data_IF_033855073044
#
_entry.id   IF_033855073044
#
_cell.length_a   1.000
_cell.length_b   1.000
_cell.length_c   1.000
_cell.angle_alpha   90.00
_cell.angle_beta   90.00
_cell.angle_gamma   90.00
#
_symmetry.space_group_name_H-M   'P 1'
#
loop_
_entity.id
_entity.type
_entity.pdbx_description
1 polymer ?
#
# COMPACT_ATOMS: atom_id res chain seq x y z
N UNK A 1 21.77 -13.32 7.80
CA UNK A 1 21.43 -12.38 6.87
C UNK A 1 20.35 -10.94 8.11
N UNK A 2 20.32 -10.50 7.78
CA UNK A 2 19.92 -8.88 8.57
C UNK A 2 18.67 -8.58 7.69
N UNK A 3 17.68 -8.41 8.20
CA UNK A 3 16.25 -8.21 7.13
C UNK A 3 15.87 -6.77 7.42
N UNK A 4 15.48 -5.55 6.99
CA UNK A 4 14.51 -4.18 7.05
C UNK A 4 13.81 -4.47 6.36
N UNK A 5 12.56 -4.72 6.95
CA UNK A 5 11.18 -4.60 6.33
C UNK A 5 10.16 -4.01 7.10
N UNK A 6 9.63 -2.83 6.88
CA UNK A 6 8.83 -2.20 7.60
C UNK A 6 7.37 -2.83 6.98
N UNK A 7 6.56 -3.49 8.12
CA UNK A 7 5.28 -4.33 7.79
C UNK A 7 4.52 -2.83 7.76
N UNK A 8 3.32 -2.39 6.43
CA UNK A 8 2.43 -1.31 6.88
C UNK A 8 0.84 -2.01 6.47
N UNK A 9 0.12 -1.61 7.33
CA UNK A 9 -1.17 -1.88 7.32
C UNK A 9 -2.28 -0.98 7.32
N UNK A 10 -3.31 -0.82 6.58
CA UNK A 10 -4.41 -0.10 6.48
C UNK A 10 -5.63 -1.18 6.82
N UNK A 11 -6.73 -0.17 7.66
CA UNK A 11 -7.48 -1.37 8.16
C UNK A 11 -8.85 -0.35 7.39
N UNK A 12 -8.80 -0.16 6.29
CA UNK A 12 -9.57 0.56 5.19
C UNK A 12 -9.83 -0.05 3.69
N UNK A 13 -10.75 -0.21 3.54
CA UNK A 13 -12.20 -0.60 4.22
C UNK A 13 -11.92 -1.62 4.61
N UNK A 14 -13.10 -1.46 6.03
CA UNK A 14 -12.97 -2.19 7.62
C UNK A 14 -13.03 -3.80 7.22
N UNK A 15 -12.80 -4.42 6.12
CA UNK A 15 -12.77 -5.98 5.90
C UNK A 15 -11.32 -5.66 5.05
N UNK A 16 -10.18 -4.76 4.54
CA UNK A 16 -9.23 -5.19 4.08
C UNK A 16 -8.18 -5.55 5.25
N UNK A 17 -7.49 -6.69 4.96
CA UNK A 17 -6.61 -7.53 5.01
C UNK A 17 -5.34 -7.03 4.57
N UNK A 18 -5.11 -6.06 3.62
CA UNK A 18 -4.12 -6.60 3.10
C UNK A 18 -3.03 -5.67 3.81
N UNK A 19 -1.84 -6.38 3.84
CA UNK A 19 -0.27 -5.66 4.27
C UNK A 19 0.76 -5.83 3.03
N UNK A 20 1.09 -5.00 3.29
CA UNK A 20 2.43 -4.31 2.64
C UNK A 20 3.98 -4.72 3.34
N UNK A 21 4.74 -5.46 2.97
CA UNK A 21 6.03 -5.48 3.17
C UNK A 21 6.97 -4.64 2.44
N UNK A 22 7.38 -4.03 3.04
CA UNK A 22 8.45 -2.73 2.54
C UNK A 22 9.54 -2.80 2.73
N UNK A 23 10.31 -3.10 1.32
CA UNK A 23 12.07 -3.36 1.90
C UNK A 23 12.46 -1.79 2.06
N UNK A 24 13.13 -1.48 3.22
CA UNK A 24 13.95 -0.51 3.34
C UNK A 24 14.98 -0.11 3.32
N UNK A 25 16.18 -1.14 2.65
CA UNK A 25 16.96 -1.27 2.39
C UNK A 25 18.37 -0.18 1.85
N UNK A 26 17.61 0.30 0.85
CA UNK A 26 17.97 1.38 0.31
C UNK A 26 17.87 2.74 1.29
N UNK A 27 17.37 3.06 2.02
CA UNK A 27 16.79 3.90 2.92
C UNK A 27 17.48 4.20 4.28
N UNK A 28 18.27 2.59 4.76
CA UNK A 28 18.43 2.67 6.56
C UNK A 28 18.92 4.41 6.77
N UNK A 29 19.84 4.74 6.46
CA UNK A 29 20.94 5.55 6.82
C UNK A 29 19.84 6.80 6.98
N UNK A 30 18.50 7.32 6.21
CA UNK A 30 17.81 8.65 6.48
C UNK A 30 16.54 8.14 7.04
N UNK A 31 16.26 6.60 7.63
CA UNK A 31 15.00 6.45 8.33
C UNK A 31 15.29 7.10 9.52
N UNK A 32 14.21 8.34 10.11
CA UNK A 32 14.12 8.70 11.05
C UNK A 32 13.48 7.65 12.33
N UNK A 33 12.71 8.28 13.67
CA UNK A 33 11.60 7.74 13.99
C UNK A 33 10.11 7.72 14.14
N UNK A 34 9.84 9.80 13.27
CA UNK A 34 9.24 9.30 12.25
C UNK A 34 8.33 8.40 11.15
N UNK A 35 9.59 7.95 10.84
CA UNK A 35 9.23 7.10 9.70
C UNK A 35 9.15 5.67 10.13
N UNK A 36 9.24 5.45 11.46
CA UNK A 36 9.46 3.38 11.88
C UNK A 36 8.81 3.49 12.74
N UNK A 37 8.09 4.20 13.21
CA UNK A 37 7.51 4.10 14.54
C UNK A 37 5.51 3.51 14.46
N UNK A 38 5.33 2.66 15.59
CA UNK A 38 4.44 1.99 15.13
C UNK A 38 3.38 3.39 15.24
N UNK A 39 2.08 2.95 14.38
CA UNK A 39 1.13 4.11 14.62
C UNK A 39 1.27 5.17 13.81
N UNK A 40 2.70 5.30 13.56
CA UNK A 40 2.43 6.70 12.54
C UNK A 40 2.31 6.31 10.75
N UNK A 41 1.75 7.48 10.04
CA UNK A 41 1.58 7.12 9.02
C UNK A 41 2.37 7.74 7.79
N UNK A 42 2.98 6.95 7.22
CA UNK A 42 3.80 6.90 6.13
C UNK A 42 3.77 7.23 4.80
N UNK A 43 4.50 7.60 3.87
CA UNK A 43 4.09 8.18 2.15
C UNK A 43 5.09 7.22 1.57
N UNK A 44 5.15 5.66 0.38
CA UNK A 44 6.11 5.46 0.07
C UNK A 44 6.04 5.95 -1.47
N UNK A 45 7.26 5.42 -2.24
CA UNK A 45 7.50 5.28 -3.83
C UNK A 45 8.20 4.01 -3.79
N UNK A 46 7.79 3.48 -4.55
CA UNK A 46 8.85 1.96 -4.84
C UNK A 46 7.98 0.99 -5.91
N UNK A 47 9.15 0.19 -6.04
CA UNK A 47 8.52 -1.03 -6.83
C UNK A 47 7.22 -1.98 -6.34
N UNK A 48 7.00 -2.14 -6.90
CA UNK A 48 5.97 -4.12 -6.48
C UNK A 48 6.63 -4.88 -7.30
N UNK A 49 7.31 -6.08 -6.00
CA UNK A 49 8.27 -6.97 -6.40
C UNK A 49 7.39 -8.15 -6.15
N UNK A 50 6.77 -8.96 -7.63
CA UNK A 50 6.17 -10.08 -7.40
C UNK A 50 7.18 -11.31 -6.31
N UNK A 51 8.14 -11.50 -5.82
CA UNK A 51 8.90 -12.19 -5.07
C UNK A 51 7.50 -13.13 -4.52
N UNK A 52 7.95 -14.28 -4.68
CA UNK A 52 7.41 -15.68 -3.84
C UNK A 52 6.96 -15.18 -2.75
N UNK A 53 6.55 -15.71 -1.86
CA UNK A 53 6.02 -15.54 -0.48
C UNK A 53 7.02 -16.15 0.01
N UNK A 54 8.22 -15.31 0.71
CA UNK A 54 9.40 -15.65 1.36
C UNK A 54 8.79 -16.88 2.22
N UNK A 55 9.12 -18.29 1.96
CA UNK A 55 8.47 -19.40 2.63
C UNK A 55 8.40 -19.25 3.89
N UNK A 56 7.81 -19.04 4.73
CA UNK A 56 7.55 -18.71 6.49
C UNK A 56 7.67 -20.51 6.80
N UNK A 57 8.99 -20.84 6.53
CA UNK A 57 8.86 -22.37 6.98
C UNK A 57 8.70 -21.99 8.58
N UNK A 58 7.74 -22.71 9.19
CA UNK A 58 7.23 -23.27 10.44
C UNK A 58 6.37 -22.38 11.04
N UNK A 59 5.29 -22.70 11.27
CA UNK A 59 4.19 -23.48 12.28
C UNK A 59 3.35 -23.49 12.30
N UNK A 60 2.66 -24.72 12.63
CA UNK A 60 1.47 -25.41 12.38
C UNK A 60 0.25 -24.56 13.31
N UNK A 61 -0.44 -23.68 12.55
CA UNK A 61 -1.87 -23.24 12.69
C UNK A 61 -2.11 -22.63 11.04
N UNK A 62 -3.84 -22.89 10.82
CA UNK A 62 -3.96 -22.21 9.84
C UNK A 62 -4.76 -20.73 10.25
N UNK A 63 -3.57 -19.58 9.94
CA UNK A 63 -3.77 -18.78 9.75
C UNK A 63 -4.30 -18.19 7.96
N UNK A 64 -5.28 -17.97 7.40
CA UNK A 64 -5.67 -17.23 6.55
C UNK A 64 -4.81 -16.22 6.46
N UNK A 65 -3.40 -16.49 5.79
CA UNK A 65 -2.89 -15.06 5.34
C UNK A 65 -3.10 -14.06 4.75
N UNK A 66 -3.43 -13.14 4.91
CA UNK A 66 -4.04 -11.95 4.18
C UNK A 66 -3.22 -11.75 3.34
N UNK A 67 -3.18 -11.10 1.84
CA UNK A 67 -2.44 -10.93 1.07
C UNK A 67 -1.23 -9.95 1.27
N UNK A 68 0.03 -10.42 1.30
CA UNK A 68 1.18 -9.37 1.55
C UNK A 68 1.52 -9.22 0.30
N UNK A 69 1.60 -7.95 -0.03
CA UNK A 69 2.18 -6.76 -0.87
C UNK A 69 3.78 -6.42 -1.16
N UNK A 70 4.74 -7.10 -1.57
CA UNK A 70 5.82 -6.77 -1.09
C UNK A 70 6.81 -5.56 -2.24
N UNK A 71 6.86 -4.41 -1.41
CA UNK A 71 7.88 -3.05 -1.97
C UNK A 71 8.94 -3.11 -1.71
N UNK A 72 9.73 -2.61 -2.94
CA UNK A 72 10.93 -2.09 -2.41
C UNK A 72 11.07 -0.37 -2.63
N UNK A 73 11.25 0.27 -1.70
CA UNK A 73 11.17 1.43 -1.55
C UNK A 73 12.12 2.13 -1.89
N UNK A 74 12.09 3.00 -2.56
CA UNK A 74 12.92 4.61 -3.09
C UNK A 74 12.72 5.31 -2.62
N UNK A 75 11.55 5.77 -2.15
CA UNK A 75 11.39 7.42 -1.55
C UNK A 75 10.48 6.70 -0.21
N UNK A 76 10.78 7.39 0.92
CA UNK A 76 9.55 7.27 2.37
C UNK A 76 9.62 8.43 2.84
N UNK A 77 8.46 8.98 3.19
CA UNK A 77 8.41 9.88 4.52
C UNK A 77 7.67 10.20 5.10
N UNK A 78 7.25 11.02 6.10
CA UNK A 78 6.07 11.10 7.04
C UNK A 78 4.80 11.69 6.36
N UNK A 79 3.58 11.45 6.51
CA UNK A 79 2.69 11.84 6.21
C UNK A 79 2.29 12.66 6.83
N UNK A 80 2.52 12.54 8.51
CA UNK A 80 1.93 13.49 9.26
C UNK A 80 0.97 13.39 9.83
N UNK A 81 0.18 14.48 10.59
CA UNK A 81 -1.54 14.25 10.41
C UNK A 81 -2.16 13.74 9.54
N UNK A 82 -2.43 12.97 9.27
CA UNK A 82 -3.36 12.17 8.00
C UNK A 82 -4.28 11.92 8.49
N UNK A 83 -5.94 12.57 8.01
CA UNK A 83 -7.25 12.51 7.78
C UNK A 83 -7.49 11.42 6.92
N UNK A 84 -7.87 10.22 6.98
CA UNK A 84 -7.59 9.47 6.33
C UNK A 84 -8.85 8.98 5.17
N UNK A 85 -10.03 9.80 5.97
CA UNK A 85 -11.63 9.70 5.57
C UNK A 85 -11.16 10.53 4.71
N UNK A 86 -10.58 11.67 4.75
CA UNK A 86 -10.63 12.79 3.43
C UNK A 86 -9.78 12.45 2.56
N UNK A 87 -8.80 11.36 2.83
CA UNK A 87 -7.57 11.22 2.07
C UNK A 87 -8.58 10.21 0.69
N UNK A 88 -8.85 8.97 1.47
CA UNK A 88 -9.73 8.20 0.66
C UNK A 88 -10.95 8.47 -0.01
N UNK A 89 -11.46 9.36 -0.06
CA UNK A 89 -12.70 9.94 -0.70
C UNK A 89 -12.06 11.02 -1.44
N UNK A 90 -11.31 11.52 -1.28
CA UNK A 90 -10.82 12.58 -2.75
C UNK A 90 -9.63 11.16 -3.97
N UNK A 91 -9.08 10.39 -3.42
CA UNK A 91 -8.89 9.26 -4.21
C UNK A 91 -9.87 8.63 -4.58
N UNK A 92 -11.27 8.30 -4.11
CA UNK A 92 -12.08 7.47 -5.03
C UNK A 92 -12.78 8.75 -5.81
N UNK A 93 -12.65 9.96 -5.20
CA UNK A 93 -13.00 10.84 -6.52
C UNK A 93 -11.93 10.97 -7.80
N UNK A 94 -11.01 10.96 -7.86
CA UNK A 94 -9.94 10.93 -8.48
C UNK A 94 -10.29 9.36 -9.68
N UNK A 95 -10.64 8.73 -8.96
CA UNK A 95 -10.24 7.28 -9.89
C UNK A 95 -11.58 7.39 -10.96
N UNK A 96 -12.45 7.69 -10.52
CA UNK A 96 -13.88 7.96 -10.63
C UNK A 96 -13.64 8.85 -11.84
N UNK A 97 -13.21 9.55 -11.64
CA UNK A 97 -13.03 10.94 -12.53
C UNK A 97 -12.17 10.63 -13.90
N UNK A 98 -11.19 9.27 -14.02
CA UNK A 98 -10.84 9.52 -15.04
C UNK A 98 -11.07 8.01 -15.87
N UNK A 99 -12.56 7.40 -15.72
CA UNK A 99 -13.16 6.61 -16.34
C UNK A 99 -13.34 7.75 -17.71
N UNK A 100 -13.19 6.84 -19.17
CA UNK A 100 -13.81 7.60 -20.18
C UNK A 100 -15.28 7.59 -20.28
N UNK A 101 -15.95 8.65 -19.83
CA UNK A 101 -17.37 8.42 -20.30
C UNK A 101 -17.64 8.08 -21.59
N UNK A 102 -18.02 6.65 -22.04
CA UNK A 102 -18.43 6.74 -23.15
C UNK A 102 -19.52 7.60 -23.56
N UNK A 103 -19.19 8.07 -24.75
CA UNK A 103 -20.24 9.08 -25.11
C UNK A 103 -21.05 8.04 -26.50
N UNK A 104 -22.50 8.77 -25.37
CA UNK A 104 -23.60 7.96 -26.05
C UNK A 104 -23.40 8.20 -27.47
N UNK A 105 -22.90 7.44 -28.64
CA UNK A 105 -23.30 7.54 -29.92
C UNK A 105 -24.91 7.05 -30.40
N UNK A 106 -25.68 8.36 -30.53
CA UNK A 106 -27.42 8.71 -31.12
C UNK A 106 -26.91 7.76 -32.49
N UNK A 107 -28.11 6.92 -32.41
CA UNK A 107 -28.04 6.00 -33.62
C UNK A 107 -28.81 7.08 -34.84
N UNK A 108 -28.24 7.27 -36.06
CA UNK A 108 -28.13 7.98 -36.92
C UNK A 108 -29.74 7.54 -37.25
N UNK A 109 -30.97 8.47 -37.54
CA UNK A 109 -31.70 8.18 -38.54
C UNK A 109 -31.61 7.92 -39.99
N UNK A 110 -32.45 6.96 -40.48
CA UNK A 110 -32.48 6.35 -41.74
C UNK A 110 -33.21 7.14 -42.50
#
# INVERSE_FOLDING_TARGET
>A
MASATLALSHQFPKSSNVEALVDVRLLLERLTAEQTSVGEWVNIIGYISSAPPALVKNSSKRKVEAPAIHVQALMLWSAGPLDISRYENYLGQTLSNDTPKAKHLKPGKA
#
